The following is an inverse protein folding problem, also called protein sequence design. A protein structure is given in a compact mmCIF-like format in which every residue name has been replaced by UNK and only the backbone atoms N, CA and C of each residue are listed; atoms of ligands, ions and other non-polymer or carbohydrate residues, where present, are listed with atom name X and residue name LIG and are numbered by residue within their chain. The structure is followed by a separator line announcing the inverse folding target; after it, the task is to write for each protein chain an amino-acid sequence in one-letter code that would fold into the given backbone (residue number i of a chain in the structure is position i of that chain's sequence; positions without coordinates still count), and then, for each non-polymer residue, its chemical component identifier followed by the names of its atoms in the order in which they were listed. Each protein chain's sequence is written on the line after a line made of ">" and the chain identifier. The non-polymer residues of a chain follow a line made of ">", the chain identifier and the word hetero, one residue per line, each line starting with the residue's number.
data_IF_998155022665
#
_entry.id   IF_998155022665
#
_cell.length_a   1.000
_cell.length_b   1.000
_cell.length_c   1.000
_cell.angle_alpha   90.00
_cell.angle_beta   90.00
_cell.angle_gamma   90.00
#
_symmetry.space_group_name_H-M   'P 1'
#
loop_
_entity.id
_entity.type
_entity.pdbx_description
1 polymer ?
#
# COMPACT_ATOMS: atom_id res chain seq x y z
N UNK A 1 25.28 -53.13 32.87
CA UNK A 1 23.98 -52.78 33.72
C UNK A 1 23.96 -51.06 33.83
N UNK A 2 23.33 -50.28 32.90
CA UNK A 2 22.80 -49.28 32.96
C UNK A 2 21.49 -49.21 32.20
N UNK A 3 20.67 -48.89 33.16
CA UNK A 3 19.30 -48.25 32.42
C UNK A 3 18.89 -46.69 32.63
N UNK A 4 18.49 -45.92 31.44
CA UNK A 4 19.12 -44.67 31.83
C UNK A 4 18.16 -43.78 33.09
N UNK A 5 18.46 -42.96 33.89
CA UNK A 5 18.21 -42.13 34.65
C UNK A 5 16.70 -41.61 33.81
N UNK A 6 15.52 -41.80 34.74
CA UNK A 6 13.58 -41.30 34.36
C UNK A 6 13.85 -39.70 35.30
N UNK A 7 13.81 -39.13 35.09
CA UNK A 7 13.20 -37.33 35.56
C UNK A 7 11.94 -37.35 36.57
N UNK A 8 12.27 -37.48 38.08
CA UNK A 8 11.26 -37.57 38.19
C UNK A 8 10.54 -36.11 38.61
N UNK A 9 9.05 -36.16 38.03
CA UNK A 9 7.96 -35.01 37.89
C UNK A 9 7.25 -36.05 39.30
N UNK A 10 6.80 -35.21 40.03
CA UNK A 10 5.88 -35.41 40.99
C UNK A 10 3.47 -35.86 40.71
N UNK A 11 3.58 -36.67 40.49
CA UNK A 11 1.84 -36.84 40.21
C UNK A 11 1.10 -38.75 40.87
N UNK A 12 -0.15 -39.03 41.79
CA UNK A 12 0.31 -40.05 42.22
C UNK A 12 -0.37 -41.24 40.91
N UNK A 13 0.77 -42.07 40.64
CA UNK A 13 0.04 -43.38 39.88
C UNK A 13 1.36 -44.14 40.53
N UNK A 14 1.34 -44.98 41.21
CA UNK A 14 2.97 -46.14 41.53
C UNK A 14 2.36 -46.95 40.50
N UNK A 15 2.36 -46.97 39.43
CA UNK A 15 2.74 -48.08 38.72
C UNK A 15 3.96 -48.41 38.61
N UNK A 16 4.44 -49.18 40.15
CA UNK A 16 5.71 -49.68 39.48
C UNK A 16 5.39 -51.03 39.11
N UNK A 17 6.26 -51.21 37.66
CA UNK A 17 6.25 -52.10 37.20
C UNK A 17 6.75 -53.51 37.80
N UNK A 18 5.99 -54.61 37.94
CA UNK A 18 6.87 -55.44 38.67
C UNK A 18 7.90 -56.88 37.75
N UNK A 19 7.32 -56.27 36.42
CA UNK A 19 7.63 -57.18 35.44
C UNK A 19 9.19 -57.26 34.82
N UNK A 20 10.22 -58.24 34.70
CA UNK A 20 11.72 -58.21 34.52
C UNK A 20 11.66 -57.64 33.39
N UNK A 21 12.56 -56.27 33.05
CA UNK A 21 13.11 -55.91 32.05
C UNK A 21 14.59 -56.69 31.24
N UNK A 22 14.28 -56.69 30.17
CA UNK A 22 15.59 -57.37 29.34
C UNK A 22 15.67 -56.88 27.83
N UNK A 23 16.42 -56.71 27.89
CA UNK A 23 17.31 -55.84 26.40
C UNK A 23 17.00 -56.98 24.89
N UNK A 24 17.65 -58.43 25.45
CA UNK A 24 16.84 -59.11 24.15
C UNK A 24 15.62 -60.03 24.44
N UNK A 25 15.05 -60.50 23.22
CA UNK A 25 13.71 -61.15 23.40
C UNK A 25 14.20 -62.82 23.51
N UNK A 26 15.26 -62.45 22.16
CA UNK A 26 15.80 -64.17 21.94
C UNK A 26 16.47 -64.90 23.05
N UNK A 27 17.67 -64.53 23.93
CA UNK A 27 18.13 -64.49 25.14
C UNK A 27 17.07 -65.15 25.97
N UNK A 28 15.82 -64.63 26.08
CA UNK A 28 14.84 -64.76 27.17
C UNK A 28 14.27 -66.20 26.45
N UNK A 29 13.97 -66.46 25.10
CA UNK A 29 13.59 -67.27 24.04
C UNK A 29 14.29 -68.68 24.56
N UNK A 30 15.96 -68.35 24.16
CA UNK A 30 16.59 -69.51 24.69
C UNK A 30 16.89 -70.05 26.46
N UNK A 31 16.33 -68.70 27.22
CA UNK A 31 16.61 -69.25 28.58
C UNK A 31 15.14 -70.20 28.79
N UNK A 32 14.06 -69.67 28.09
CA UNK A 32 12.72 -70.60 28.59
C UNK A 32 13.10 -71.70 28.22
N UNK A 33 13.67 -72.14 26.74
CA UNK A 33 13.84 -73.64 25.76
C UNK A 33 14.68 -74.42 26.99
N UNK A 34 15.84 -73.84 27.38
CA UNK A 34 16.11 -74.48 28.34
C UNK A 34 15.77 -74.85 29.41
N UNK A 35 15.06 -74.17 30.08
CA UNK A 35 14.52 -74.60 31.33
C UNK A 35 13.12 -75.65 31.52
N UNK A 36 12.33 -75.53 30.09
CA UNK A 36 11.39 -76.37 29.61
C UNK A 36 12.32 -77.67 29.44
N UNK A 37 13.26 -77.82 28.69
CA UNK A 37 14.24 -78.94 28.61
C UNK A 37 14.33 -79.80 29.87
N UNK A 38 14.66 -79.16 31.26
CA UNK A 38 15.05 -79.24 32.22
C UNK A 38 13.97 -79.86 33.55
N UNK A 39 12.92 -79.12 33.21
CA UNK A 39 11.65 -79.37 33.81
C UNK A 39 10.76 -80.86 33.17
N UNK A 40 10.95 -81.01 31.88
CA UNK A 40 10.79 -82.05 30.99
C UNK A 40 11.64 -83.30 31.58
N UNK A 41 12.55 -83.07 31.78
CA UNK A 41 13.46 -84.05 32.12
C UNK A 41 13.08 -84.38 33.39
N UNK A 42 12.80 -84.01 34.33
CA UNK A 42 12.53 -83.80 35.98
C UNK A 42 11.41 -84.66 36.11
N UNK A 43 9.78 -83.97 35.18
CA UNK A 43 8.89 -84.35 35.34
C UNK A 43 8.85 -86.29 34.37
N UNK A 44 9.45 -86.26 33.67
CA UNK A 44 9.92 -87.98 33.18
C UNK A 44 10.43 -88.96 34.38
N UNK A 45 11.11 -88.51 35.43
CA UNK A 45 11.63 -89.33 36.57
C UNK A 45 10.34 -89.21 37.56
N UNK A 46 8.99 -89.10 37.47
CA UNK A 46 8.11 -89.41 38.33
C UNK A 46 7.42 -90.87 38.27
N UNK A 47 7.21 -91.35 39.28
CA UNK A 47 6.64 -93.45 38.94
C UNK A 47 5.42 -93.69 38.79
N UNK A 48 4.40 -92.67 39.12
CA UNK A 48 3.22 -93.10 39.50
C UNK A 48 1.92 -92.80 39.16
N UNK A 49 2.09 -92.03 37.45
CA UNK A 49 0.90 -92.26 36.71
C UNK A 49 0.41 -92.47 35.55
N UNK A 50 -0.90 -92.67 34.46
CA UNK A 50 -1.15 -93.36 33.68
C UNK A 50 -0.06 -92.56 32.58
N UNK A 51 0.21 -93.08 31.32
CA UNK A 51 1.23 -92.36 30.46
C UNK A 51 0.37 -91.25 29.69
N UNK A 52 -0.66 -91.30 29.35
CA UNK A 52 -1.34 -90.65 28.74
C UNK A 52 -1.98 -89.46 28.92
N UNK A 53 -2.33 -89.06 30.05
CA UNK A 53 -2.14 -88.14 31.03
C UNK A 53 -1.27 -87.34 31.74
N UNK A 54 -0.38 -88.13 31.85
CA UNK A 54 1.12 -87.55 32.20
C UNK A 54 1.76 -86.41 30.84
N UNK A 55 1.60 -87.12 29.94
CA UNK A 55 2.28 -86.63 28.40
C UNK A 55 1.36 -84.70 28.22
N UNK A 56 -0.46 -85.40 28.20
CA UNK A 56 -1.44 -83.83 28.18
C UNK A 56 -0.59 -83.16 29.39
N UNK A 57 -1.04 -83.63 30.59
CA UNK A 57 -0.49 -82.79 31.91
C UNK A 57 1.04 -81.84 31.72
N UNK A 58 2.14 -82.37 31.24
CA UNK A 58 3.40 -82.05 30.66
C UNK A 58 3.45 -80.87 30.12
N UNK A 59 2.71 -81.04 28.57
CA UNK A 59 2.41 -80.18 27.80
C UNK A 59 1.61 -78.56 28.28
N UNK A 60 0.48 -78.86 29.56
CA UNK A 60 0.04 -77.95 29.55
C UNK A 60 1.04 -77.34 30.48
N UNK A 61 1.30 -77.89 31.29
CA UNK A 61 2.64 -77.54 32.44
C UNK A 61 3.43 -76.54 32.03
N UNK A 62 3.95 -77.14 30.92
CA UNK A 62 5.30 -76.58 29.80
C UNK A 62 4.76 -75.14 29.23
N UNK A 63 3.40 -75.78 28.90
CA UNK A 63 3.19 -74.29 28.18
C UNK A 63 2.54 -72.98 28.98
N UNK A 64 2.14 -73.08 30.34
CA UNK A 64 1.59 -72.57 31.53
C UNK A 64 3.42 -71.78 31.64
N UNK A 65 4.13 -72.46 32.14
CA UNK A 65 5.50 -72.42 32.47
C UNK A 65 5.83 -70.91 31.77
N UNK A 66 5.54 -71.18 30.10
CA UNK A 66 5.98 -70.22 29.06
C UNK A 66 5.55 -68.91 29.46
N UNK A 67 3.67 -69.10 29.27
CA UNK A 67 3.54 -67.87 29.16
C UNK A 67 3.16 -67.28 30.56
N UNK A 68 3.38 -67.82 31.23
CA UNK A 68 3.98 -67.48 33.09
C UNK A 68 5.30 -66.44 32.74
N UNK A 69 6.14 -67.11 31.95
CA UNK A 69 7.23 -66.33 32.25
C UNK A 69 7.18 -65.05 30.92
N UNK A 70 6.92 -65.66 29.97
CA UNK A 70 6.21 -64.14 29.05
C UNK A 70 5.39 -62.77 29.43
N UNK A 71 4.59 -63.21 30.36
CA UNK A 71 3.76 -62.42 30.83
C UNK A 71 4.70 -61.51 31.63
N UNK A 72 5.47 -61.99 32.92
CA UNK A 72 6.55 -61.26 33.35
C UNK A 72 7.79 -60.57 32.79
N UNK A 73 7.62 -61.03 31.90
CA UNK A 73 8.94 -60.05 31.18
C UNK A 73 8.73 -58.97 30.20
N UNK A 74 9.33 -57.98 30.52
CA UNK A 74 9.13 -56.61 29.85
C UNK A 74 10.47 -56.53 29.11
N UNK A 75 10.30 -56.40 27.09
CA UNK A 75 12.00 -56.56 26.24
C UNK A 75 11.78 -55.14 26.20
N UNK A 76 12.68 -54.20 26.35
CA UNK A 76 13.08 -53.13 26.18
C UNK A 76 11.72 -51.94 26.49
N UNK A 77 11.29 -52.37 27.64
CA UNK A 77 9.97 -51.72 28.15
C UNK A 77 8.79 -52.30 27.67
N UNK A 78 8.81 -53.24 26.21
CA UNK A 78 7.48 -53.19 25.80
C UNK A 78 6.98 -54.70 25.94
N UNK A 79 5.80 -55.30 26.03
CA UNK A 79 5.08 -56.44 26.65
C UNK A 79 5.73 -57.31 25.38
N UNK A 80 6.10 -58.62 25.95
CA UNK A 80 6.24 -59.75 25.19
C UNK A 80 5.69 -59.78 23.63
N UNK A 81 4.43 -59.51 23.31
CA UNK A 81 3.74 -59.86 22.50
C UNK A 81 4.16 -58.70 21.31
N UNK A 82 4.37 -56.99 22.25
CA UNK A 82 4.28 -55.96 21.28
C UNK A 82 5.89 -55.85 20.65
N UNK A 83 6.71 -56.36 21.68
CA UNK A 83 8.13 -56.58 21.58
C UNK A 83 8.90 -56.71 20.41
N UNK A 84 9.50 -56.57 19.29
CA UNK A 84 10.19 -57.03 18.36
C UNK A 84 10.70 -58.15 18.44
N UNK A 85 10.74 -59.25 17.22
CA UNK A 85 11.46 -60.24 17.34
C UNK A 85 12.75 -59.89 16.43
N UNK A 86 13.63 -60.20 17.53
CA UNK A 86 15.37 -59.78 16.91
C UNK A 86 15.24 -60.74 15.67
N UNK A 87 14.50 -61.60 15.02
CA UNK A 87 15.23 -62.67 14.09
C UNK A 87 13.89 -62.06 12.55
N UNK A 88 12.71 -60.85 12.52
CA UNK A 88 11.79 -60.50 11.82
C UNK A 88 12.82 -58.64 11.35
N UNK A 89 14.46 -58.68 11.73
CA UNK A 89 15.21 -57.66 11.14
C UNK A 89 15.71 -58.26 9.94
N UNK A 90 15.44 -59.82 9.46
CA UNK A 90 15.89 -60.36 8.59
C UNK A 90 14.99 -60.53 7.38
N UNK A 91 14.02 -59.56 6.96
CA UNK A 91 13.44 -59.23 6.20
C UNK A 91 14.44 -58.48 5.13
N UNK A 92 15.39 -59.42 4.51
CA UNK A 92 16.81 -58.85 3.73
C UNK A 92 17.16 -57.86 2.71
N UNK A 93 16.24 -56.86 3.06
CA UNK A 93 16.68 -55.77 2.83
C UNK A 93 18.12 -55.18 2.37
N UNK A 94 18.60 -55.82 1.10
CA UNK A 94 20.36 -55.43 1.00
C UNK A 94 20.66 -54.52 1.41
N UNK A 95 20.49 -53.40 2.26
CA UNK A 95 20.64 -52.25 2.35
C UNK A 95 21.83 -51.84 2.05
N UNK A 96 23.09 -52.34 1.93
CA UNK A 96 24.07 -52.26 1.84
C UNK A 96 24.32 -52.03 -0.29
N UNK A 97 22.56 -52.71 -0.60
CA UNK A 97 23.20 -52.82 -2.01
C UNK A 97 22.39 -51.00 -2.83
N UNK A 98 21.18 -50.87 -1.67
CA UNK A 98 20.49 -50.02 -1.70
C UNK A 98 21.39 -48.48 -1.24
N UNK A 99 21.94 -48.84 -0.79
CA UNK A 99 23.04 -47.27 0.40
C UNK A 99 23.92 -47.57 -0.87
N UNK A 100 24.39 -48.37 -1.50
CA UNK A 100 25.41 -47.57 -2.80
C UNK A 100 24.62 -47.53 -4.31
N UNK A 101 23.71 -48.44 -4.66
CA UNK A 101 22.36 -47.55 -5.62
C UNK A 101 22.19 -45.71 -5.49
N UNK A 102 21.93 -45.47 -3.89
CA UNK A 102 21.88 -43.87 -4.00
C UNK A 102 23.04 -43.52 -3.88
N UNK A 103 24.21 -43.75 -3.38
CA UNK A 103 24.95 -43.26 -3.73
C UNK A 103 25.79 -42.46 -4.92
N UNK A 104 26.07 -43.78 -5.67
CA UNK A 104 25.85 -43.29 -7.37
C UNK A 104 25.06 -42.38 -7.86
N UNK A 105 23.71 -42.83 -7.22
CA UNK A 105 22.77 -41.86 -8.28
C UNK A 105 22.87 -40.43 -7.62
N UNK A 106 23.29 -40.12 -6.48
CA UNK A 106 23.57 -38.81 -5.84
C UNK A 106 24.78 -38.16 -6.51
N UNK A 107 25.57 -39.18 -6.49
CA UNK A 107 26.88 -38.80 -7.14
C UNK A 107 27.04 -38.16 -8.47
N UNK A 108 25.85 -38.98 -9.21
CA UNK A 108 25.75 -39.19 -10.94
C UNK A 108 25.22 -37.26 -10.80
N UNK A 109 23.96 -37.22 -10.19
CA UNK A 109 23.27 -36.20 -9.86
C UNK A 109 24.02 -34.90 -9.46
N UNK A 110 24.88 -35.10 -8.50
CA UNK A 110 25.88 -33.82 -8.32
C UNK A 110 26.54 -33.50 -9.36
N UNK A 111 27.13 -34.75 -10.70
CA UNK A 111 28.62 -34.22 -11.13
C UNK A 111 27.36 -33.36 -12.37
N UNK A 112 26.14 -34.37 -13.04
CA UNK A 112 25.72 -34.07 -14.46
C UNK A 112 24.46 -32.62 -14.18
N UNK A 113 23.45 -32.77 -13.05
CA UNK A 113 22.44 -31.37 -12.57
C UNK A 113 23.24 -30.30 -13.50
N UNK A 114 24.19 -29.58 -12.31
CA UNK A 114 24.43 -28.28 -12.63
C UNK A 114 25.21 -27.77 -14.30
N UNK A 115 25.73 -29.22 -14.49
CA UNK A 115 25.69 -28.62 -15.73
C UNK A 115 25.04 -28.41 -17.32
N UNK A 116 23.77 -29.43 -16.72
CA UNK A 116 22.75 -29.21 -17.32
C UNK A 116 21.74 -27.97 -17.36
N UNK A 117 21.18 -27.87 -16.21
CA UNK A 117 21.16 -26.64 -15.51
C UNK A 117 21.48 -24.99 -15.88
N UNK A 118 22.38 -24.92 -16.08
CA UNK A 118 23.75 -23.89 -16.12
C UNK A 118 22.78 -23.23 -17.58
N UNK A 119 23.08 -23.85 -18.62
CA UNK A 119 22.92 -23.12 -19.86
C UNK A 119 21.65 -22.95 -19.92
N UNK A 120 20.43 -23.54 -19.15
CA UNK A 120 18.99 -23.27 -19.28
C UNK A 120 18.67 -21.58 -18.48
N UNK A 121 19.54 -21.42 -17.16
CA UNK A 121 19.69 -20.48 -16.50
C UNK A 121 19.95 -19.36 -17.20
N UNK A 122 21.46 -19.16 -17.79
CA UNK A 122 22.42 -18.81 -18.43
C UNK A 122 21.26 -17.71 -19.62
N UNK A 123 20.79 -19.19 -20.41
CA UNK A 123 19.78 -18.64 -21.76
C UNK A 123 18.71 -17.82 -21.67
N UNK A 124 17.92 -18.37 -19.90
CA UNK A 124 16.95 -17.58 -19.81
C UNK A 124 17.42 -15.97 -19.36
N UNK A 125 18.34 -15.65 -18.25
CA UNK A 125 18.77 -14.50 -17.95
C UNK A 125 18.98 -13.63 -19.52
N UNK A 126 19.80 -13.85 -20.20
CA UNK A 126 20.09 -13.89 -21.65
C UNK A 126 18.79 -13.06 -22.11
N UNK A 127 17.47 -14.26 -22.24
CA UNK A 127 16.74 -13.57 -22.77
C UNK A 127 15.97 -12.51 -21.94
N UNK A 128 15.77 -12.69 -20.61
CA UNK A 128 15.28 -11.42 -20.00
C UNK A 128 16.07 -9.71 -20.25
N UNK A 129 17.33 -10.10 -19.95
CA UNK A 129 18.39 -8.80 -20.25
C UNK A 129 18.20 -8.39 -21.82
N UNK A 130 17.49 -9.28 -23.01
CA UNK A 130 16.90 -8.84 -23.91
C UNK A 130 16.09 -8.23 -24.11
N UNK A 131 15.20 -8.76 -23.34
CA UNK A 131 13.76 -8.07 -23.46
C UNK A 131 13.53 -6.56 -22.26
N UNK A 132 14.59 -6.25 -21.65
CA UNK A 132 15.05 -5.15 -21.00
C UNK A 132 15.60 -4.06 -21.66
N UNK A 133 16.23 -4.24 -22.55
CA UNK A 133 17.14 -3.71 -23.73
C UNK A 133 16.03 -2.96 -24.75
N UNK A 134 14.75 -3.03 -25.11
CA UNK A 134 13.86 -3.19 -25.66
C UNK A 134 12.84 -2.28 -25.12
N UNK A 135 12.83 -2.73 -23.77
CA UNK A 135 11.81 -1.47 -23.08
C UNK A 135 13.13 0.19 -23.03
N UNK A 136 14.08 -0.06 -22.59
CA UNK A 136 14.87 1.35 -22.46
C UNK A 136 15.10 2.50 -23.56
N UNK A 137 14.69 1.25 -25.03
CA UNK A 137 14.62 2.66 -26.45
C UNK A 137 12.74 3.06 -26.12
N UNK A 138 11.69 2.42 -25.47
CA UNK A 138 10.53 2.92 -25.69
C UNK A 138 10.18 4.14 -25.41
N UNK A 139 10.62 4.54 -24.29
CA UNK A 139 10.82 6.11 -23.06
C UNK A 139 11.59 7.03 -24.05
N UNK A 140 11.03 7.91 -24.61
CA UNK A 140 12.11 9.25 -24.69
C UNK A 140 10.49 9.74 -24.29
N UNK A 141 10.86 10.86 -23.31
CA UNK A 141 9.94 11.54 -23.00
C UNK A 141 9.78 12.86 -23.92
N UNK A 142 8.69 13.10 -23.84
CA UNK A 142 7.90 14.14 -24.93
C UNK A 142 8.07 15.39 -24.48
N UNK A 143 8.83 15.86 -25.48
CA UNK A 143 9.64 17.34 -24.94
C UNK A 143 7.72 18.11 -25.06
N UNK A 144 7.60 18.71 -24.03
CA UNK A 144 6.73 19.89 -23.30
C UNK A 144 7.17 21.50 -24.28
N UNK A 145 6.75 21.24 -25.23
CA UNK A 145 6.99 22.48 -26.12
C UNK A 145 6.40 23.56 -25.72
N UNK A 146 6.41 24.28 -25.56
CA UNK A 146 5.28 25.87 -25.39
C UNK A 146 4.56 26.01 -26.38
N UNK A 147 2.92 26.15 -25.93
CA UNK A 147 2.16 26.40 -27.63
C UNK A 147 2.38 27.95 -27.38
N UNK A 148 2.69 27.82 -29.20
CA UNK A 148 3.05 29.38 -30.12
C UNK A 148 2.24 29.89 -29.29
N UNK A 149 0.52 29.99 -29.92
CA UNK A 149 -0.90 30.89 -29.07
C UNK A 149 -0.30 31.74 -28.01
N UNK A 150 0.09 30.88 -27.09
CA UNK A 150 0.24 31.25 -25.95
C UNK A 150 1.28 32.02 -25.54
N UNK A 151 2.60 31.91 -26.28
CA UNK A 151 3.47 32.67 -25.80
C UNK A 151 3.47 33.90 -27.03
N UNK A 152 2.66 34.11 -28.11
CA UNK A 152 1.61 35.02 -29.09
C UNK A 152 1.51 35.91 -27.69
N UNK A 153 0.49 35.91 -27.33
CA UNK A 153 -0.67 36.10 -26.40
C UNK A 153 0.19 36.95 -25.30
N UNK A 154 1.04 36.31 -24.90
CA UNK A 154 1.20 36.98 -23.82
C UNK A 154 2.81 37.51 -23.93
N UNK A 155 3.15 37.90 -25.32
CA UNK A 155 4.29 38.61 -25.84
C UNK A 155 3.03 40.22 -26.18
N UNK A 156 2.07 40.22 -26.79
CA UNK A 156 1.12 41.13 -27.04
C UNK A 156 0.79 41.81 -25.55
N UNK A 157 0.05 41.09 -24.69
CA UNK A 157 0.23 41.47 -23.90
C UNK A 157 1.48 42.18 -22.91
N UNK A 158 2.30 42.00 -22.87
CA UNK A 158 3.48 42.35 -22.09
C UNK A 158 3.46 43.37 -22.66
N UNK A 159 3.82 43.63 -24.18
CA UNK A 159 3.92 44.92 -24.87
C UNK A 159 2.86 45.94 -25.31
N UNK A 160 1.64 45.77 -24.75
CA UNK A 160 0.77 46.29 -24.34
C UNK A 160 0.56 47.22 -23.56
N UNK A 161 0.32 46.10 -21.94
CA UNK A 161 0.45 47.02 -20.53
C UNK A 161 1.28 48.01 -20.16
N UNK A 162 2.45 48.24 -20.85
CA UNK A 162 3.07 49.81 -20.61
C UNK A 162 2.26 50.98 -21.14
N UNK A 163 1.39 50.58 -22.36
CA UNK A 163 1.04 51.48 -22.68
C UNK A 163 -0.38 52.39 -22.25
N UNK A 164 -1.07 51.55 -21.71
CA UNK A 164 -2.04 51.59 -20.86
C UNK A 164 -1.58 51.90 -19.75
N UNK A 165 -0.32 51.58 -18.51
CA UNK A 165 0.01 52.32 -17.81
C UNK A 165 0.03 53.73 -17.60
N UNK A 166 0.70 53.92 -18.81
CA UNK A 166 1.36 55.36 -19.21
C UNK A 166 0.12 56.26 -19.07
N UNK A 167 -1.09 55.60 -20.07
CA UNK A 167 -2.27 56.84 -20.23
C UNK A 167 -3.00 57.14 -19.42
N UNK A 168 -2.81 55.90 -18.10
CA UNK A 168 -3.88 55.97 -16.96
C UNK A 168 -3.38 56.96 -16.38
N UNK A 169 -1.85 56.87 -15.69
CA UNK A 169 -1.61 57.99 -15.29
C UNK A 169 -1.26 59.47 -15.75
N UNK A 170 -1.54 59.59 -16.87
CA UNK A 170 -1.94 60.99 -17.14
C UNK A 170 -3.19 61.02 -16.99
N UNK A 171 -4.14 60.66 -17.31
CA UNK A 171 -5.49 60.71 -16.76
C UNK A 171 -6.00 60.79 -15.45
N UNK A 172 -5.15 60.23 -14.57
CA UNK A 172 -5.07 60.44 -13.24
C UNK A 172 -4.65 61.91 -12.80
N UNK A 173 -3.43 62.32 -13.56
CA UNK A 173 -2.86 63.27 -13.34
C UNK A 173 -3.89 64.86 -14.01
N UNK A 174 -4.48 64.34 -15.02
CA UNK A 174 -5.31 65.57 -15.86
C UNK A 174 -6.50 65.80 -14.68
N UNK A 175 -6.83 64.52 -14.61
CA UNK A 175 -8.25 64.78 -13.12
C UNK A 175 -7.54 65.32 -12.55
N UNK A 176 -6.29 65.65 -11.75
CA UNK A 176 -6.10 66.51 -10.22
C UNK A 176 -6.28 67.74 -11.02
N UNK A 177 -5.79 68.34 -12.05
CA UNK A 177 -5.45 69.64 -12.50
C UNK A 177 -6.55 70.07 -12.71
N UNK A 178 -7.47 68.97 -13.78
CA UNK A 178 -9.42 70.06 -13.71
C UNK A 178 -10.06 70.11 -12.33
N UNK A 179 -9.78 69.13 -11.76
CA UNK A 179 -10.49 69.39 -10.25
C UNK A 179 -10.12 70.52 -9.21
N UNK A 180 -8.68 70.75 -9.63
CA UNK A 180 -7.97 72.09 -8.88
C UNK A 180 -8.42 73.77 -9.75
N UNK A 181 -8.47 73.55 -11.21
CA UNK A 181 -9.33 74.61 -11.81
C UNK A 181 -11.00 74.98 -11.52
N UNK A 182 -11.36 73.53 -11.19
CA UNK A 182 -12.92 74.15 -11.42
C UNK A 182 -13.58 74.06 -9.82
N UNK A 183 -12.54 73.87 -8.61
CA UNK A 183 -12.36 74.14 -7.28
C UNK A 183 -11.99 75.82 -7.12
N UNK A 184 -10.55 76.52 -8.06
CA UNK A 184 -10.79 77.84 -8.01
C UNK A 184 -12.07 78.48 -9.14
N UNK A 185 -12.53 78.10 -9.80
CA UNK A 185 -13.67 78.60 -10.52
C UNK A 185 -14.71 79.08 -9.61
N UNK A 186 -15.15 77.70 -8.65
CA UNK A 186 -15.69 77.87 -7.90
C UNK A 186 -15.56 78.86 -6.63
N UNK A 187 -14.31 78.82 -6.16
CA UNK A 187 -13.80 80.25 -5.53
C UNK A 187 -14.35 81.44 -6.23
N UNK A 188 -13.61 81.83 -7.28
CA UNK A 188 -14.19 83.34 -7.58
C UNK A 188 -15.96 83.33 -7.54
N UNK A 189 -16.51 82.43 -8.34
CA UNK A 189 -17.90 82.59 -8.48
C UNK A 189 -18.28 82.98 -7.03
N UNK A 190 -17.68 81.87 -5.82
CA UNK A 190 -18.29 82.85 -4.46
C UNK A 190 -17.56 84.08 -3.73
N UNK A 191 -17.14 84.54 -4.63
CA UNK A 191 -16.37 86.05 -3.81
C UNK A 191 -17.39 86.81 -4.55
N UNK A 192 -17.59 87.61 -3.36
CA UNK A 192 -18.40 89.81 -3.34
C UNK A 192 -17.75 90.24 -4.83
N UNK A 193 -18.02 90.92 -5.35
CA UNK A 193 -17.51 91.66 -6.01
C UNK A 193 -17.23 92.92 -5.12
N UNK A 194 -15.52 93.76 -5.21
CA UNK A 194 -15.81 95.24 -4.53
C UNK A 194 -16.47 96.30 -4.88
N UNK A 195 -16.60 97.06 -4.14
CA UNK A 195 -16.70 98.28 -4.21
C UNK A 195 -16.66 99.20 -5.13
N UNK A 196 -15.67 99.27 -5.67
CA UNK A 196 -15.09 99.86 -6.67
C UNK A 196 -15.68 99.00 -7.97
N UNK A 197 -15.38 97.94 -8.15
CA UNK A 197 -16.03 96.96 -9.58
C UNK A 197 -18.01 97.26 -9.53
N UNK A 198 -17.93 96.99 -8.16
CA UNK A 198 -19.88 97.02 -8.63
C UNK A 198 -20.09 99.01 -8.81
N UNK A 199 -19.42 99.86 -8.44
CA UNK A 199 -19.61 101.40 -8.94
C UNK A 199 -19.09 101.51 -10.17
N UNK A 200 -18.17 101.19 -10.89
CA UNK A 200 -17.64 100.99 -12.31
C UNK A 200 -18.95 100.15 -13.27
N UNK A 201 -19.24 98.81 -12.89
CA UNK A 201 -20.47 98.21 -13.42
C UNK A 201 -21.83 99.20 -13.13
N UNK A 202 -21.96 99.69 -12.06
CA UNK A 202 -23.34 100.75 -12.04
C UNK A 202 -22.95 102.17 -13.47
N UNK A 203 -21.83 102.34 -13.41
CA UNK A 203 -21.20 103.32 -14.57
C UNK A 203 -21.62 102.94 -15.86
N UNK A 204 -21.20 101.61 -15.67
CA UNK A 204 -21.17 101.25 -17.46
C UNK A 204 -22.55 100.92 -17.75
N UNK A 205 -23.06 99.72 -17.03
CA UNK A 205 -24.16 99.13 -17.29
C UNK A 205 -25.34 99.61 -16.22
N UNK A 206 -25.44 100.24 -15.63
CA UNK A 206 -26.91 101.33 -15.10
C UNK A 206 -27.80 101.69 -15.58
N UNK A 207 -29.14 101.98 -15.25
CA UNK A 207 -30.23 101.72 -15.98
C UNK A 207 -30.20 103.62 -16.50
N UNK A 208 -30.64 103.90 -17.69
CA UNK A 208 -31.41 105.15 -17.79
C UNK A 208 -32.65 105.15 -17.88
N UNK A 209 -33.54 105.76 -16.69
CA UNK A 209 -34.50 105.98 -16.31
C UNK A 209 -35.34 106.68 -17.32
N UNK A 210 -36.90 106.17 -17.94
CA UNK A 210 -37.35 106.54 -18.56
C UNK A 210 -38.97 105.81 -17.69
N UNK A 211 -39.89 106.42 -17.06
CA UNK A 211 -41.25 106.50 -17.14
C UNK A 211 -41.94 105.18 -16.81
N UNK A 212 -43.08 105.14 -15.74
CA UNK A 212 -43.97 104.57 -15.69
C UNK A 212 -44.98 103.72 -16.16
N UNK A 213 -45.29 102.82 -15.20
CA UNK A 213 -46.51 102.19 -14.62
C UNK A 213 -46.28 100.61 -13.57
N UNK A 214 -47.65 100.38 -12.80
CA UNK A 214 -47.23 99.69 -11.71
C UNK A 214 -46.73 98.47 -11.48
N UNK A 215 -46.23 98.43 -10.57
CA UNK A 215 -45.23 97.02 -10.00
C UNK A 215 -45.66 95.60 -10.19
N UNK A 216 -44.89 94.87 -10.86
CA UNK A 216 -44.79 92.99 -10.86
C UNK A 216 -44.68 93.07 -9.20
N UNK A 217 -45.19 92.28 -8.81
CA UNK A 217 -44.92 91.02 -7.66
C UNK A 217 -43.86 90.13 -7.72
N UNK A 218 -42.18 90.37 -8.26
CA UNK A 218 -41.56 88.82 -7.43
C UNK A 218 -40.83 87.68 -8.64
N UNK A 219 -39.89 88.16 -8.55
CA UNK A 219 -38.45 86.94 -8.38
C UNK A 219 -38.51 86.02 -9.45
N UNK A 220 -37.46 86.24 -10.64
CA UNK A 220 -37.06 85.46 -10.88
C UNK A 220 -35.36 85.46 -10.82
N UNK A 221 -35.03 84.29 -10.12
CA UNK A 221 -33.11 84.09 -10.20
C UNK A 221 -32.69 83.75 -11.47
N UNK A 222 -31.61 84.08 -11.89
CA UNK A 222 -31.02 83.82 -12.80
C UNK A 222 -30.75 82.32 -12.93
N UNK A 223 -31.35 81.58 -14.01
CA UNK A 223 -31.31 80.77 -14.41
C UNK A 223 -30.50 79.20 -14.70
N UNK A 224 -30.55 78.50 -13.26
CA UNK A 224 -30.15 77.33 -13.53
C UNK A 224 -29.77 76.18 -14.86
N UNK A 225 -30.10 76.68 -15.93
CA UNK A 225 -30.28 76.14 -17.23
C UNK A 225 -29.16 76.20 -17.77
N UNK A 226 -27.91 77.17 -18.21
CA UNK A 226 -26.77 76.87 -18.58
C UNK A 226 -26.29 75.47 -18.09
N UNK A 227 -26.37 75.30 -17.01
CA UNK A 227 -25.23 74.05 -16.19
C UNK A 227 -25.51 72.85 -16.49
N UNK A 228 -27.44 72.47 -16.52
CA UNK A 228 -27.60 71.33 -17.00
C UNK A 228 -27.34 70.68 -18.16
N UNK A 229 -27.38 71.69 -19.83
CA UNK A 229 -26.91 71.61 -20.91
C UNK A 229 -25.72 71.04 -21.11
N UNK A 230 -24.44 71.49 -20.27
CA UNK A 230 -23.32 71.07 -20.37
C UNK A 230 -23.29 69.80 -19.42
N UNK A 231 -23.49 69.37 -18.34
CA UNK A 231 -23.64 68.17 -17.42
C UNK A 231 -24.36 66.95 -18.81
N UNK A 232 -25.51 66.90 -19.25
CA UNK A 232 -26.41 66.31 -20.31
C UNK A 232 -25.13 65.63 -21.37
N UNK A 233 -24.05 66.53 -21.82
CA UNK A 233 -23.55 66.53 -23.10
C UNK A 233 -22.65 65.24 -22.48
N UNK A 234 -21.95 65.32 -21.13
CA UNK A 234 -20.78 64.34 -20.65
C UNK A 234 -21.60 62.87 -20.34
N UNK A 235 -22.56 62.45 -20.46
CA UNK A 235 -23.41 61.16 -19.88
C UNK A 235 -22.64 60.30 -20.66
N UNK A 236 -22.16 60.22 -21.68
CA UNK A 236 -21.91 59.08 -22.79
C UNK A 236 -20.43 58.08 -21.62
N UNK A 237 -21.33 57.20 -21.18
CA UNK A 237 -20.51 56.42 -20.29
C UNK A 237 -19.86 54.99 -21.26
N UNK A 238 -18.53 54.69 -21.07
CA UNK A 238 -18.07 53.72 -21.58
C UNK A 238 -18.82 52.16 -21.86
N UNK A 239 -18.94 51.88 -22.51
CA UNK A 239 -19.57 50.15 -22.45
C UNK A 239 -18.49 49.22 -23.17
N UNK A 240 -17.91 48.35 -22.22
CA UNK A 240 -17.26 47.07 -22.47
C UNK A 240 -18.43 46.24 -23.26
N UNK A 241 -16.96 45.74 -24.33
CA UNK A 241 -17.70 45.09 -25.90
C UNK A 241 -17.76 43.96 -25.31
N UNK A 242 -19.10 43.19 -24.83
CA UNK A 242 -18.98 41.61 -24.45
C UNK A 242 -18.37 40.83 -25.67
N UNK A 243 -17.76 39.43 -24.67
CA UNK A 243 -16.96 38.39 -25.41
C UNK A 243 -18.40 37.53 -25.86
N UNK A 244 -17.97 37.10 -26.69
CA UNK A 244 -18.47 36.43 -27.45
C UNK A 244 -18.36 34.62 -26.44
N UNK A 245 -18.68 34.07 -25.70
CA UNK A 245 -18.84 32.60 -25.25
C UNK A 245 -19.29 31.99 -26.16
N UNK A 246 -18.44 31.37 -27.28
CA UNK A 246 -18.79 29.97 -28.02
C UNK A 246 -18.60 29.22 -27.32
N UNK A 247 -19.77 28.48 -26.89
CA UNK A 247 -20.10 26.90 -26.02
C UNK A 247 -20.61 26.57 -27.14
N UNK A 248 -19.39 25.73 -27.75
CA UNK A 248 -20.33 24.39 -28.96
C UNK A 248 -20.04 22.93 -27.37
N UNK A 249 -21.82 22.74 -27.39
CA UNK A 249 -21.76 21.59 -26.92
C UNK A 249 -21.64 20.68 -28.37
N UNK A 250 -21.03 19.65 -28.73
CA UNK A 250 -21.05 18.82 -29.68
C UNK A 250 -20.61 16.98 -29.41
N UNK A 251 -22.14 17.01 -29.27
CA UNK A 251 -22.46 15.44 -28.85
C UNK A 251 -21.25 14.39 -29.27
N UNK A 252 -21.15 13.14 -28.98
CA UNK A 252 -20.80 11.73 -29.07
C UNK A 252 -21.92 11.22 -29.84
N UNK A 253 -22.09 10.34 -30.72
CA UNK A 253 -21.34 9.08 -31.03
C UNK A 253 -20.63 8.39 -31.78
N UNK A 254 -20.27 7.12 -31.80
CA UNK A 254 -20.02 5.91 -32.39
C UNK A 254 -18.50 6.00 -33.86
N UNK A 255 -17.49 4.85 -33.05
CA UNK A 255 -16.93 4.28 -33.23
C UNK A 255 -16.27 3.27 -32.41
#
# INVERSE_FOLDING_TARGET
>A
MECGEVNAVAGEDVNTEYRVCVSSKKEVIDLINRYKQLLATALHEQPEAPQHALQTLTQELLANFEAGVQINVLVNGLPWDEAPDDEVEEEVIDLESVLDETIVETTRRRSKFPKHILPHVVHALKAQRKILGLYEKVVKPEAVTKDADQDAMMDELSAAAPGVVRETIRVIKSIFAVQKQAEGLRQVLNMRPSSASLEVHREVFGPSDQSEAPPSDQSEAPSAAGLKRAMEASSDGYVPRAKKTECMMGKQPLD
#
